data_IF_062142441372
#
_entry.id   IF_062142441372
#
_cell.length_a   1.000
_cell.length_b   1.000
_cell.length_c   1.000
_cell.angle_alpha   90.00
_cell.angle_beta   90.00
_cell.angle_gamma   90.00
#
_symmetry.space_group_name_H-M   'P 1'
#
loop_
_entity.id
_entity.type
_entity.pdbx_description
1 polymer ?
#
# COMPACT_ATOMS: atom_id res chain seq x y z
N UNK A 1 4.43 2.13 13.16
CA UNK A 1 4.52 1.75 11.77
C UNK A 1 6.00 1.61 11.39
N UNK A 2 6.34 0.53 10.55
CA UNK A 2 7.96 0.08 10.50
C UNK A 2 8.43 0.27 9.68
N UNK A 3 9.46 1.22 9.53
CA UNK A 3 10.50 1.34 8.52
C UNK A 3 11.86 0.69 8.43
N UNK A 4 12.10 0.36 7.51
CA UNK A 4 13.73 -0.83 7.48
C UNK A 4 14.87 -0.18 6.68
N UNK A 5 15.75 -0.39 7.33
CA UNK A 5 17.09 0.37 6.74
C UNK A 5 17.50 -0.26 5.98
N UNK A 6 17.52 -0.35 5.21
CA UNK A 6 18.38 -1.54 3.63
C UNK A 6 20.05 -0.95 3.42
N UNK A 7 20.13 0.45 3.56
CA UNK A 7 21.61 0.38 3.29
C UNK A 7 22.37 0.75 4.31
N UNK A 8 22.21 1.09 5.32
CA UNK A 8 23.13 0.91 6.54
C UNK A 8 22.17 0.44 7.53
N UNK A 9 23.15 0.33 9.18
CA UNK A 9 22.23 -0.18 10.32
C UNK A 9 22.15 1.33 10.86
N UNK A 10 20.79 1.28 11.49
CA UNK A 10 20.30 2.36 11.92
C UNK A 10 21.03 3.41 13.05
N UNK A 11 21.59 4.36 12.92
CA UNK A 11 22.40 5.15 13.88
C UNK A 11 22.08 6.59 13.41
N UNK A 12 21.95 7.35 14.77
CA UNK A 12 21.68 8.93 15.01
C UNK A 12 21.95 9.38 13.60
N UNK A 13 20.84 10.54 12.93
CA UNK A 13 21.50 11.32 11.95
C UNK A 13 20.86 10.40 10.68
N UNK A 14 20.79 9.13 10.86
CA UNK A 14 20.36 8.07 9.30
C UNK A 14 18.83 7.90 9.23
N UNK A 15 18.06 8.33 10.10
CA UNK A 15 16.57 8.46 9.68
C UNK A 15 15.99 9.75 10.42
N UNK A 16 14.75 10.07 10.42
CA UNK A 16 13.87 11.33 11.14
C UNK A 16 13.88 11.04 12.62
N UNK A 17 14.50 12.24 12.55
CA UNK A 17 14.24 12.22 14.29
C UNK A 17 12.99 12.98 15.11
N UNK A 18 12.00 12.13 14.88
CA UNK A 18 10.66 12.71 15.30
C UNK A 18 10.41 12.51 16.62
N UNK A 19 9.57 13.22 17.61
CA UNK A 19 8.82 12.76 19.03
C UNK A 19 8.24 11.39 18.98
N UNK A 20 7.65 11.30 17.73
CA UNK A 20 7.17 9.71 16.94
C UNK A 20 7.70 8.42 17.31
N UNK A 21 9.15 8.35 17.09
CA UNK A 21 9.82 7.35 18.08
C UNK A 21 9.48 6.20 18.46
N UNK A 22 9.10 5.14 18.20
CA UNK A 22 8.98 4.39 19.35
C UNK A 22 9.93 3.02 20.00
N UNK A 23 10.38 2.93 18.86
CA UNK A 23 11.84 1.56 18.88
C UNK A 23 12.54 2.11 17.91
N UNK A 24 13.72 1.32 17.91
CA UNK A 24 14.72 1.32 17.15
C UNK A 24 14.96 0.08 17.31
N UNK A 25 16.08 -0.89 16.62
CA UNK A 25 16.56 -2.17 16.28
C UNK A 25 17.30 -2.35 15.27
N UNK A 26 18.52 -2.76 15.57
CA UNK A 26 19.58 -2.64 14.64
C UNK A 26 19.80 -4.74 14.77
N UNK A 27 19.66 -5.26 13.98
CA UNK A 27 20.20 -6.66 13.92
C UNK A 27 22.26 -6.53 13.76
N UNK A 28 22.13 -7.72 13.97
CA UNK A 28 24.04 -8.40 14.33
C UNK A 28 24.36 -7.84 12.48
N UNK A 29 23.82 -8.63 11.88
CA UNK A 29 23.98 -8.52 10.62
C UNK A 29 22.94 -8.37 9.38
N UNK A 30 22.89 -8.25 8.42
CA UNK A 30 22.16 -7.67 7.20
C UNK A 30 21.31 -9.12 7.41
N UNK A 31 20.02 -8.61 7.55
CA UNK A 31 18.91 -9.90 7.23
C UNK A 31 18.33 -9.94 6.57
N UNK A 32 17.60 -11.10 5.63
CA UNK A 32 16.07 -10.79 4.35
C UNK A 32 14.90 -10.37 5.72
N UNK A 33 13.82 -9.53 5.24
CA UNK A 33 12.61 -9.44 5.68
C UNK A 33 11.70 -9.41 4.54
N UNK A 34 10.67 -10.25 5.29
CA UNK A 34 9.94 -10.96 4.35
C UNK A 34 8.58 -9.72 4.09
N UNK A 35 8.51 -8.71 4.94
CA UNK A 35 8.14 -7.64 5.12
C UNK A 35 7.68 -7.07 3.78
N UNK A 36 9.13 -6.69 3.13
CA UNK A 36 9.76 -5.74 2.14
C UNK A 36 10.54 -6.41 1.51
N UNK A 37 10.80 -8.20 1.39
CA UNK A 37 11.27 -8.79 0.29
C UNK A 37 12.91 -8.50 -0.02
N UNK A 38 13.45 -7.89 0.92
CA UNK A 38 14.82 -7.75 0.65
C UNK A 38 15.57 -7.47 2.23
N UNK A 39 16.77 -7.76 2.07
CA UNK A 39 17.56 -7.34 3.27
C UNK A 39 17.55 -5.97 3.89
N UNK A 40 17.39 -6.17 5.01
CA UNK A 40 17.87 -5.02 5.59
C UNK A 40 18.52 -4.85 7.01
N UNK A 41 19.50 -3.92 7.47
CA UNK A 41 20.24 -3.81 8.52
C UNK A 41 19.36 -3.92 9.94
N UNK A 42 18.59 -2.98 10.06
CA UNK A 42 17.48 -3.01 11.10
C UNK A 42 16.12 -2.48 10.64
N UNK A 43 15.57 -1.90 12.18
CA UNK A 43 14.19 -0.95 11.40
C UNK A 43 13.52 -0.01 12.41
N UNK A 44 13.11 0.73 12.87
CA UNK A 44 12.71 2.00 13.12
C UNK A 44 11.29 2.10 13.43
N UNK A 45 10.53 1.80 14.39
CA UNK A 45 8.83 1.95 14.75
C UNK A 45 8.46 3.23 14.96
N UNK A 46 7.77 3.85 14.38
CA UNK A 46 6.98 5.34 14.55
C UNK A 46 5.44 5.39 14.49
N UNK A 47 5.40 6.13 15.39
CA UNK A 47 3.62 6.37 15.84
C UNK A 47 3.04 6.79 14.78
N UNK A 48 3.57 7.32 14.05
CA UNK A 48 3.04 7.96 12.86
C UNK A 48 3.60 7.81 11.64
N UNK A 49 2.93 7.33 10.12
CA UNK A 49 3.72 7.12 8.81
C UNK A 49 4.81 8.46 8.56
N UNK A 50 6.25 8.28 8.31
CA UNK A 50 6.79 9.33 7.75
C UNK A 50 5.72 9.42 6.36
N UNK A 51 6.31 10.87 6.01
CA UNK A 51 5.97 11.23 4.30
C UNK A 51 6.82 10.54 3.06
N UNK A 52 6.53 10.32 2.06
CA UNK A 52 7.11 9.79 1.41
C UNK A 52 8.76 10.36 0.85
N UNK A 53 8.34 11.43 0.72
CA UNK A 53 9.81 12.56 0.64
C UNK A 53 10.82 12.37 2.18
N UNK A 54 10.61 11.80 2.95
CA UNK A 54 11.07 11.47 4.54
C UNK A 54 11.69 10.34 4.27
N UNK A 55 11.02 8.87 4.01
CA UNK A 55 11.51 7.73 4.00
C UNK A 55 12.43 7.62 2.65
N UNK A 56 12.36 8.43 1.59
CA UNK A 56 13.31 8.59 0.50
C UNK A 56 14.47 9.43 0.75
N UNK A 57 14.46 10.48 1.40
CA UNK A 57 15.55 11.04 2.11
C UNK A 57 16.89 10.76 2.77
N UNK A 58 16.25 9.52 3.80
CA UNK A 58 16.73 8.44 4.71
C UNK A 58 17.18 6.85 3.95
N UNK A 59 16.23 6.77 3.00
CA UNK A 59 16.51 5.35 2.25
C UNK A 59 16.09 4.57 3.16
N UNK A 60 14.97 4.95 3.74
CA UNK A 60 13.80 3.72 4.65
C UNK A 60 12.59 3.36 3.61
N UNK A 61 12.17 1.86 3.83
CA UNK A 61 11.39 1.15 3.28
C UNK A 61 10.13 0.68 3.85
N UNK A 62 9.34 1.24 3.82
CA UNK A 62 8.20 0.98 4.63
C UNK A 62 7.61 -0.45 4.82
N UNK A 63 7.72 -1.41 6.14
CA UNK A 63 7.57 -2.48 5.93
C UNK A 63 5.45 -2.93 5.97
N UNK A 64 5.36 -3.94 5.64
CA UNK A 64 4.14 -3.92 6.12
C UNK A 64 3.36 -3.65 4.34
N UNK A 65 3.90 -3.46 3.79
CA UNK A 65 3.43 -3.50 1.98
C UNK A 65 2.75 -4.30 2.04
N UNK A 66 1.47 -4.43 1.04
CA UNK A 66 0.53 -5.13 0.37
C UNK A 66 -0.13 -4.92 -0.77
N UNK A 67 -0.17 -5.71 -1.45
CA UNK A 67 -0.53 -5.50 -3.00
C UNK A 67 -2.05 -5.67 -2.36
N UNK A 68 -2.64 -4.92 -2.84
CA UNK A 68 -4.09 -4.20 -3.77
C UNK A 68 -4.71 -4.04 -4.97
N UNK A 69 -5.54 -5.09 -5.48
CA UNK A 69 -6.46 -4.64 -6.73
C UNK A 69 -7.42 -3.93 -6.57
N UNK A 70 -7.54 -2.89 -7.93
CA UNK A 70 -8.97 -1.89 -7.92
C UNK A 70 -9.54 -2.48 -9.27
N UNK A 71 -10.71 -2.34 -8.64
CA UNK A 71 -11.89 -3.35 -9.79
C UNK A 71 -12.54 -1.97 -9.93
N UNK A 72 -12.46 -1.15 -11.28
CA UNK A 72 -13.52 -0.33 -11.81
C UNK A 72 -14.67 -0.63 -12.48
N UNK A 73 -15.97 -0.16 -11.69
CA UNK A 73 -17.21 -0.93 -12.38
C UNK A 73 -17.72 0.59 -12.76
N UNK A 74 -18.47 0.69 -14.18
CA UNK A 74 -19.53 1.55 -14.61
C UNK A 74 -20.58 1.10 -14.62
N UNK A 75 -21.95 2.02 -14.58
CA UNK A 75 -23.04 1.58 -14.68
C UNK A 75 -23.39 2.67 -16.04
N UNK A 76 -23.69 2.93 -17.13
CA UNK A 76 -24.34 3.50 -18.07
C UNK A 76 -26.02 3.94 -18.05
N UNK A 77 -26.37 4.72 -18.69
CA UNK A 77 -27.63 5.26 -18.32
C UNK A 77 -28.56 4.00 -18.73
N UNK A 78 -28.08 3.40 -19.28
CA UNK A 78 -29.17 1.72 -20.14
C UNK A 78 -29.43 0.87 -19.33
N UNK A 79 -28.34 1.04 -17.77
CA UNK A 79 -28.01 -0.06 -17.10
C UNK A 79 -27.16 -0.92 -17.18
N UNK A 80 -25.97 -0.82 -18.17
CA UNK A 80 -25.35 -1.98 -18.41
C UNK A 80 -23.83 -1.35 -17.54
N UNK A 81 -23.65 -2.65 -17.39
CA UNK A 81 -22.29 -2.66 -15.96
C UNK A 81 -21.40 -3.13 -16.87
N UNK A 82 -20.14 -2.77 -16.85
CA UNK A 82 -18.93 -3.19 -17.15
C UNK A 82 -18.02 -2.97 -15.78
N UNK A 83 -17.16 -4.10 -15.90
CA UNK A 83 -16.13 -4.19 -14.89
C UNK A 83 -14.93 -4.85 -15.26
N UNK A 84 -13.61 -4.42 -14.37
CA UNK A 84 -11.94 -4.82 -14.91
C UNK A 84 -11.64 -4.38 -13.45
N UNK A 85 -10.67 -5.25 -13.71
CA UNK A 85 -8.90 -4.99 -12.35
C UNK A 85 -8.45 -3.70 -13.74
N UNK A 86 -8.69 -2.57 -12.92
CA UNK A 86 -7.73 -1.68 -13.76
C UNK A 86 -6.77 -1.40 -12.90
N UNK A 87 -6.01 -1.90 -11.89
CA UNK A 87 -4.77 -1.18 -11.15
C UNK A 87 -4.32 -2.18 -10.05
N UNK A 88 -3.16 -2.23 -10.21
CA UNK A 88 -2.20 -2.90 -8.57
C UNK A 88 -1.46 -1.99 -8.06
N UNK A 89 -1.83 -1.55 -6.43
CA UNK A 89 -0.66 -1.04 -6.16
C UNK A 89 -0.36 -2.07 -5.08
N UNK A 90 0.80 -1.45 -4.52
CA UNK A 90 1.70 -1.80 -3.15
C UNK A 90 1.48 -0.35 -1.94
N UNK A 91 0.97 -1.18 -1.14
CA UNK A 91 0.13 0.04 -0.27
C UNK A 91 0.31 -0.80 1.34
N UNK A 92 0.70 0.05 2.90
CA UNK A 92 0.31 -0.51 4.12
C UNK A 92 -0.61 -0.17 4.22
N UNK A 93 -1.90 0.44 4.03
CA UNK A 93 -3.42 -0.02 3.88
C UNK A 93 -4.42 0.05 2.69
N UNK A 94 -5.32 -0.78 2.49
CA UNK A 94 -6.24 -0.80 1.53
C UNK A 94 -6.87 0.81 1.33
N UNK A 95 -6.41 1.17 -0.42
CA UNK A 95 -7.10 2.42 -0.21
C UNK A 95 -8.49 2.68 -0.18
N UNK A 96 -9.02 3.82 -0.15
CA UNK A 96 -10.34 4.17 0.03
C UNK A 96 -11.26 3.81 -1.30
N UNK A 97 -12.17 3.61 -1.38
CA UNK A 97 -13.05 3.42 -2.28
C UNK A 97 -13.70 4.71 -2.91
N UNK A 98 -13.55 4.93 -4.20
CA UNK A 98 -13.74 6.09 -4.60
C UNK A 98 -15.31 6.15 -6.11
N UNK A 99 -16.34 6.68 -5.64
CA UNK A 99 -17.50 6.75 -6.34
C UNK A 99 -17.17 8.46 -7.16
N UNK A 100 -17.67 8.16 -8.37
CA UNK A 100 -17.70 9.32 -9.34
C UNK A 100 -19.14 8.93 -10.32
N UNK A 101 -19.90 10.06 -10.09
CA UNK A 101 -21.08 10.14 -10.77
C UNK A 101 -21.21 11.04 -12.04
N UNK A 102 -21.58 10.66 -13.62
CA UNK A 102 -21.79 12.04 -14.39
C UNK A 102 -23.26 11.71 -15.28
N UNK A 103 -23.54 12.74 -15.87
CA UNK A 103 -24.80 12.60 -16.14
C UNK A 103 -25.24 11.24 -17.52
N UNK A 104 -23.44 10.28 -17.77
CA UNK A 104 -23.66 9.70 -18.66
C UNK A 104 -23.52 8.63 -18.16
N UNK A 105 -22.93 8.03 -16.48
CA UNK A 105 -22.50 6.90 -15.83
C UNK A 105 -22.23 6.62 -14.57
N UNK A 106 -22.10 5.62 -13.47
CA UNK A 106 -21.65 6.04 -12.93
C UNK A 106 -20.54 5.35 -12.58
N UNK A 107 -19.02 5.10 -11.85
CA UNK A 107 -17.98 4.92 -11.62
C UNK A 107 -17.48 4.70 -10.39
N UNK A 108 -17.67 3.12 -9.72
CA UNK A 108 -16.60 2.08 -9.11
C UNK A 108 -15.61 2.45 -9.00
N UNK A 109 -14.56 2.52 -8.36
CA UNK A 109 -13.84 1.60 -7.84
C UNK A 109 -13.41 1.61 -6.59
N UNK A 110 -13.41 -0.15 -6.86
CA UNK A 110 -13.21 -0.71 -5.22
C UNK A 110 -11.98 -1.70 -5.04
N UNK A 111 -11.38 -1.61 -4.07
CA UNK A 111 -10.39 -2.16 -3.81
C UNK A 111 -10.45 -3.34 -3.42
N UNK A 112 -9.30 -4.09 -3.17
CA UNK A 112 -9.20 -5.75 -2.63
C UNK A 112 -8.05 -6.32 -2.65
N UNK A 113 -7.60 -7.00 -1.56
CA UNK A 113 -6.36 -7.45 -0.82
C UNK A 113 -6.16 -8.51 -1.43
N UNK A 114 -6.77 -9.06 -2.30
CA UNK A 114 -6.38 -10.59 -3.32
C UNK A 114 -6.92 -10.59 -4.23
N UNK A 115 -6.35 -11.46 -5.26
CA UNK A 115 -6.52 -10.98 -7.01
C UNK A 115 -8.36 -11.96 -7.50
N UNK A 116 -7.96 -12.74 -6.12
CA UNK A 116 -9.11 -13.66 -6.07
C UNK A 116 -10.71 -13.40 -5.45
N UNK A 117 -10.51 -12.18 -4.57
CA UNK A 117 -11.49 -11.53 -4.43
C UNK A 117 -12.05 -10.23 -5.27
N UNK A 118 -11.05 -9.88 -6.02
CA UNK A 118 -11.26 -8.93 -6.97
C UNK A 118 -11.69 -9.62 -8.39
N UNK A 119 -11.45 -10.67 -8.53
CA UNK A 119 -11.65 -11.46 -9.87
C UNK A 119 -13.29 -11.84 -9.02
N UNK A 120 -13.48 -12.28 -8.11
CA UNK A 120 -14.77 -12.94 -7.88
C UNK A 120 -16.20 -11.32 -7.73
N UNK A 121 -15.60 -9.99 -7.52
CA UNK A 121 -16.39 -9.11 -7.69
C UNK A 121 -16.63 -8.32 -9.16
N UNK A 122 -15.46 -9.09 -9.99
CA UNK A 122 -15.46 -8.31 -11.60
C UNK A 122 -16.79 -9.60 -11.76
N UNK A 123 -16.92 -10.27 -11.75
CA UNK A 123 -18.05 -11.45 -12.19
C UNK A 123 -19.46 -11.62 -11.31
N UNK A 124 -19.39 -11.45 -10.25
CA UNK A 124 -20.58 -10.96 -9.54
C UNK A 124 -21.36 -9.76 -10.31
N UNK A 125 -20.37 -8.41 -10.64
CA UNK A 125 -20.80 -7.31 -11.40
C UNK A 125 -21.18 -7.62 -12.51
N UNK A 126 -20.31 -8.21 -13.28
CA UNK A 126 -20.96 -8.98 -14.95
C UNK A 126 -22.43 -9.66 -14.73
N UNK A 127 -22.59 -10.45 -13.62
CA UNK A 127 -23.49 -10.93 -13.85
C UNK A 127 -24.94 -10.60 -13.01
N UNK A 128 -24.91 -9.42 -12.73
CA UNK A 128 -26.04 -8.24 -11.67
C UNK A 128 -26.80 -7.98 -13.18
#
# INVERSE_FOLDING_TARGET
MRYYSTQRPVLPGCYPKKAAVEEIHNFDAKIFCDEIGREAWGYIDYMKPLTNAEAESYELVPGGMKPYWCVTTSVNNRGRVAANITNRIEAICKPENTFTSTSRRDVYNDWFGSLEEAEAFVKEAKEA
#
